data_IF_721608610517
#
_entry.id   IF_721608610517
#
_cell.length_a   1.000
_cell.length_b   1.000
_cell.length_c   1.000
_cell.angle_alpha   90.00
_cell.angle_beta   90.00
_cell.angle_gamma   90.00
#
_symmetry.space_group_name_H-M   'P 1'
#
loop_
_entity.id
_entity.type
_entity.pdbx_description
1 polymer ?
#
# COMPACT_ATOMS: atom_id res chain seq x y z
N UNK A 1 43.77 -55.13 19.69
CA UNK A 1 43.59 -55.88 19.38
C UNK A 1 42.13 -56.20 18.88
N UNK A 2 41.42 -55.84 18.17
CA UNK A 2 41.18 -56.32 16.59
C UNK A 2 39.86 -57.51 16.89
N UNK A 3 39.06 -56.85 15.60
CA UNK A 3 37.98 -58.19 15.10
C UNK A 3 36.37 -57.37 15.29
N UNK A 4 35.72 -56.89 14.67
CA UNK A 4 35.49 -56.88 13.22
C UNK A 4 34.98 -58.18 12.84
N UNK A 5 33.35 -57.65 11.89
CA UNK A 5 32.78 -58.76 11.07
C UNK A 5 31.28 -58.16 11.66
N UNK A 6 29.87 -57.94 10.91
CA UNK A 6 29.77 -57.64 9.63
C UNK A 6 28.69 -58.48 8.85
N UNK A 7 27.51 -57.77 8.55
CA UNK A 7 26.34 -58.68 7.30
C UNK A 7 25.09 -58.79 7.74
N UNK A 8 24.35 -58.34 7.34
CA UNK A 8 23.99 -57.23 5.55
C UNK A 8 22.54 -57.59 5.16
N UNK A 9 22.07 -56.71 4.49
CA UNK A 9 21.20 -56.47 3.08
C UNK A 9 20.38 -57.10 3.30
N UNK A 10 19.10 -57.07 2.95
CA UNK A 10 18.48 -57.86 2.34
C UNK A 10 17.10 -56.45 1.21
N UNK A 11 17.18 -56.69 0.39
CA UNK A 11 16.69 -55.64 -1.08
C UNK A 11 15.44 -56.48 -1.52
N UNK A 12 14.10 -55.77 -1.12
CA UNK A 12 13.17 -56.05 -1.79
C UNK A 12 12.53 -54.70 -3.11
N UNK A 13 13.25 -55.10 -4.56
CA UNK A 13 12.21 -54.00 -5.65
C UNK A 13 11.55 -54.76 -6.40
N UNK A 14 9.93 -54.24 -6.14
CA UNK A 14 9.00 -54.47 -7.48
C UNK A 14 9.25 -53.26 -8.22
N UNK A 15 9.36 -53.29 -9.51
CA UNK A 15 9.01 -52.74 -10.61
C UNK A 15 7.89 -53.43 -11.48
N UNK A 16 7.20 -52.97 -11.81
CA UNK A 16 6.52 -53.09 -13.54
C UNK A 16 5.35 -51.66 -13.59
N UNK A 17 5.41 -50.76 -14.46
CA UNK A 17 5.28 -50.44 -15.84
C UNK A 17 3.97 -50.61 -16.16
N UNK A 18 3.43 -49.31 -17.24
CA UNK A 18 3.15 -49.00 -18.06
C UNK A 18 1.38 -49.25 -18.48
N UNK A 19 0.65 -48.44 -18.59
CA UNK A 19 0.07 -48.31 -19.96
C UNK A 19 -1.07 -47.04 -19.83
N UNK A 20 -1.08 -45.37 -19.95
CA UNK A 20 -1.33 -44.84 -21.34
C UNK A 20 -2.64 -44.64 -21.69
N UNK A 21 -3.30 -43.27 -22.08
CA UNK A 21 -4.38 -43.08 -22.78
C UNK A 21 -5.71 -43.11 -22.49
N UNK A 22 -6.86 -42.28 -21.88
CA UNK A 22 -6.75 -40.79 -23.00
C UNK A 22 -7.96 -39.88 -22.43
N UNK A 23 -7.25 -38.05 -22.17
CA UNK A 23 -8.31 -37.53 -21.91
C UNK A 23 -8.25 -36.89 -23.91
N UNK A 24 -8.99 -36.68 -24.36
CA UNK A 24 -9.91 -36.03 -25.53
C UNK A 24 -11.38 -35.36 -25.23
N UNK A 25 -11.04 -34.10 -25.48
CA UNK A 25 -12.60 -32.97 -25.15
C UNK A 25 -11.70 -31.63 -26.49
N UNK A 26 -12.09 -31.82 -27.20
CA UNK A 26 -11.54 -30.93 -28.32
C UNK A 26 -12.79 -29.81 -28.45
N UNK A 27 -12.32 -28.13 -28.56
CA UNK A 27 -12.68 -27.25 -29.67
C UNK A 27 -12.66 -26.26 -29.16
N UNK A 28 -12.56 -24.80 -29.86
CA UNK A 28 -11.07 -24.30 -30.55
C UNK A 28 -10.82 -22.83 -30.14
N UNK A 29 -10.31 -22.39 -30.54
CA UNK A 29 -9.31 -20.88 -31.03
C UNK A 29 -10.81 -20.19 -31.53
N UNK A 30 -10.85 -18.93 -31.44
CA UNK A 30 -11.62 -17.81 -31.59
C UNK A 30 -10.37 -16.50 -31.67
N UNK A 31 -9.43 -16.60 -32.82
CA UNK A 31 -9.06 -15.05 -32.72
C UNK A 31 -9.89 -14.04 -32.89
N UNK A 32 -9.78 -13.13 -32.47
CA UNK A 32 -10.48 -11.93 -33.17
C UNK A 32 -9.91 -10.48 -32.64
N UNK A 33 -9.32 -10.17 -33.98
CA UNK A 33 -8.37 -8.57 -33.38
C UNK A 33 -9.79 -7.41 -33.45
N UNK A 34 -9.43 -6.31 -32.73
CA UNK A 34 -10.10 -4.95 -33.02
C UNK A 34 -10.27 -4.10 -31.69
N UNK A 35 -9.12 -3.01 -32.13
CA UNK A 35 -9.60 -1.61 -31.94
C UNK A 35 -10.35 -1.50 -30.02
N UNK A 36 -9.82 -0.66 -29.20
CA UNK A 36 -9.88 0.47 -28.04
C UNK A 36 -11.32 1.20 -28.63
N UNK A 37 -12.11 1.36 -27.63
CA UNK A 37 -12.78 2.52 -27.83
C UNK A 37 -12.73 3.34 -26.52
N UNK A 38 -12.14 4.27 -27.04
CA UNK A 38 -12.58 5.96 -26.18
C UNK A 38 -13.56 6.11 -26.10
N UNK A 39 -14.03 6.52 -25.08
CA UNK A 39 -15.72 6.89 -24.87
C UNK A 39 -16.15 8.06 -23.98
N UNK A 40 -15.71 9.25 -24.56
CA UNK A 40 -15.98 10.49 -23.93
C UNK A 40 -17.31 10.95 -24.73
N UNK A 41 -18.24 11.01 -23.00
CA UNK A 41 -19.74 11.10 -23.34
C UNK A 41 -19.86 12.63 -23.77
N UNK A 42 -19.80 13.94 -25.30
CA UNK A 42 -20.22 15.05 -25.13
C UNK A 42 -21.55 15.00 -26.02
N UNK A 43 -22.30 15.64 -25.47
CA UNK A 43 -24.01 15.12 -25.47
C UNK A 43 -23.77 17.05 -26.66
N UNK A 44 -24.10 17.50 -27.62
CA UNK A 44 -24.36 18.37 -27.89
C UNK A 44 -26.39 18.59 -27.61
N UNK A 45 -27.15 19.67 -26.93
CA UNK A 45 -27.99 20.13 -26.85
C UNK A 45 -28.28 21.49 -27.65
N UNK A 46 -29.37 21.36 -28.42
CA UNK A 46 -29.26 23.23 -29.26
C UNK A 46 -30.11 24.40 -28.23
N UNK A 47 -29.65 25.56 -28.68
CA UNK A 47 -30.77 26.53 -28.79
C UNK A 47 -29.95 27.74 -29.23
N UNK A 48 -30.47 28.17 -30.40
CA UNK A 48 -30.16 29.81 -31.14
C UNK A 48 -31.52 30.38 -30.50
N UNK A 49 -30.22 31.58 -30.06
CA UNK A 49 -31.48 33.11 -29.85
C UNK A 49 -30.92 34.51 -31.19
N UNK A 50 -31.35 34.56 -32.20
CA UNK A 50 -30.87 35.72 -32.94
C UNK A 50 -31.13 36.97 -32.09
N UNK A 51 -30.66 38.02 -32.49
CA UNK A 51 -31.05 39.20 -32.90
C UNK A 51 -29.46 40.54 -33.28
N UNK A 52 -30.34 41.34 -34.13
CA UNK A 52 -29.19 42.59 -34.57
C UNK A 52 -28.72 43.39 -34.08
N UNK A 53 -27.87 44.09 -34.22
CA UNK A 53 -27.46 45.32 -35.16
C UNK A 53 -26.31 45.89 -35.79
N UNK A 54 -26.70 46.45 -36.69
CA UNK A 54 -25.82 47.24 -37.62
C UNK A 54 -24.63 48.31 -37.31
N UNK A 55 -23.77 48.09 -38.33
CA UNK A 55 -22.53 48.96 -38.51
C UNK A 55 -22.80 50.27 -38.84
N UNK A 56 -23.46 51.43 -37.86
CA UNK A 56 -23.75 52.64 -38.22
C UNK A 56 -22.50 53.58 -38.38
N UNK A 57 -22.15 54.27 -39.33
CA UNK A 57 -20.73 55.29 -39.21
C UNK A 57 -21.10 56.49 -38.78
N UNK A 58 -19.75 56.91 -38.49
CA UNK A 58 -19.63 58.24 -38.11
C UNK A 58 -20.45 59.39 -36.99
N UNK A 59 -19.48 60.36 -36.64
CA UNK A 59 -19.50 61.07 -36.05
C UNK A 59 -20.08 61.75 -34.53
N UNK A 60 -18.80 62.09 -34.22
CA UNK A 60 -18.95 63.58 -33.29
C UNK A 60 -19.87 63.99 -32.12
N UNK A 61 -19.38 63.09 -31.08
CA UNK A 61 -19.89 64.35 -29.82
C UNK A 61 -18.77 64.23 -28.71
N UNK A 62 -17.76 64.44 -27.83
CA UNK A 62 -17.22 64.29 -27.18
C UNK A 62 -17.92 65.40 -25.56
N UNK A 63 -18.52 64.84 -24.78
CA UNK A 63 -17.94 65.75 -23.66
C UNK A 63 -17.62 64.85 -23.01
N UNK A 64 -15.50 65.88 -22.49
CA UNK A 64 -15.40 65.35 -20.77
C UNK A 64 -16.15 65.54 -19.59
N UNK A 65 -16.25 64.57 -18.45
CA UNK A 65 -16.94 64.93 -17.50
C UNK A 65 -16.38 63.37 -16.26
N UNK A 66 -15.51 64.16 -15.34
CA UNK A 66 -15.37 63.29 -13.85
C UNK A 66 -14.88 62.09 -14.13
N UNK A 67 -13.84 62.23 -13.41
CA UNK A 67 -13.23 60.84 -12.19
C UNK A 67 -13.83 60.03 -11.54
N UNK A 68 -14.12 59.15 -11.04
CA UNK A 68 -14.21 58.37 -9.87
C UNK A 68 -13.38 57.53 -10.14
N UNK A 69 -12.30 57.94 -9.11
CA UNK A 69 -11.17 56.58 -8.64
C UNK A 69 -11.95 55.61 -7.65
N UNK A 70 -12.68 54.70 -8.73
CA UNK A 70 -13.00 53.49 -8.07
C UNK A 70 -12.00 52.76 -7.72
N UNK A 71 -11.68 52.08 -6.46
CA UNK A 71 -10.88 50.92 -6.48
C UNK A 71 -11.17 49.83 -7.41
N UNK A 72 -10.18 49.52 -8.45
CA UNK A 72 -9.89 48.84 -9.25
C UNK A 72 -10.11 47.09 -8.12
N UNK A 73 -10.21 46.17 -8.63
CA UNK A 73 -10.74 44.91 -7.67
C UNK A 73 -9.20 44.45 -8.06
N UNK A 74 -8.33 44.70 -6.81
CA UNK A 74 -6.89 44.09 -6.90
C UNK A 74 -6.75 42.80 -7.06
N UNK A 75 -6.65 42.28 -8.24
CA UNK A 75 -5.83 41.04 -8.09
C UNK A 75 -6.43 39.66 -7.17
N UNK A 76 -7.09 39.08 -7.29
CA UNK A 76 -7.03 37.71 -7.13
C UNK A 76 -6.62 36.95 -8.23
N UNK A 77 -5.56 37.29 -8.41
CA UNK A 77 -4.62 35.59 -9.54
C UNK A 77 -5.00 34.27 -8.94
N UNK A 78 -5.95 34.32 -8.65
CA UNK A 78 -7.04 32.72 -8.78
C UNK A 78 -7.29 32.35 -10.02
N UNK A 79 -6.96 32.15 -11.17
CA UNK A 79 -7.87 32.28 -12.04
C UNK A 79 -8.52 29.93 -12.07
N UNK A 80 -8.29 29.82 -11.00
CA UNK A 80 -9.62 28.81 -10.31
C UNK A 80 -10.69 29.36 -10.01
N UNK A 81 -11.47 28.21 -10.56
CA UNK A 81 -12.90 28.14 -10.13
C UNK A 81 -13.23 28.30 -9.05
N UNK A 82 -14.03 29.30 -7.96
CA UNK A 82 -14.34 29.24 -6.46
C UNK A 82 -15.85 28.97 -6.49
N UNK A 83 -16.36 27.71 -6.21
CA UNK A 83 -18.27 27.71 -5.69
C UNK A 83 -17.86 27.91 -4.64
N UNK A 84 -19.70 28.06 -4.42
CA UNK A 84 -20.33 27.55 -3.15
C UNK A 84 -19.51 26.49 -2.35
N UNK A 85 -19.57 25.05 -2.95
CA UNK A 85 -19.34 24.07 -2.90
C UNK A 85 -17.37 23.90 -1.84
N UNK A 86 -16.57 24.60 -2.46
CA UNK A 86 -15.10 24.83 -1.96
C UNK A 86 -15.47 25.44 -0.82
N UNK A 87 -16.11 26.12 -0.22
CA UNK A 87 -15.87 26.70 0.85
C UNK A 87 -16.75 26.40 1.74
N UNK A 88 -18.44 25.69 1.26
CA UNK A 88 -18.23 24.49 2.65
C UNK A 88 -17.56 22.75 2.67
N UNK A 89 -16.77 22.64 1.62
CA UNK A 89 -15.63 21.47 1.86
C UNK A 89 -14.85 22.20 2.48
N UNK A 90 -14.14 23.52 2.38
CA UNK A 90 -12.32 23.65 2.54
C UNK A 90 -13.27 24.27 4.57
N UNK A 91 -14.48 24.57 4.53
CA UNK A 91 -15.04 24.72 6.09
C UNK A 91 -14.51 23.42 6.68
N UNK A 92 -15.55 22.04 6.31
CA UNK A 92 -15.70 20.72 6.50
C UNK A 92 -13.97 20.24 7.02
N UNK A 93 -13.60 20.03 5.82
CA UNK A 93 -11.92 19.69 5.76
C UNK A 93 -10.80 20.67 7.17
N UNK A 94 -11.80 21.75 7.33
CA UNK A 94 -10.94 22.14 8.69
C UNK A 94 -11.30 22.00 9.87
N UNK A 95 -12.16 21.30 10.03
CA UNK A 95 -12.79 20.91 11.06
C UNK A 95 -12.75 19.74 11.17
N UNK A 96 -12.94 18.41 10.10
CA UNK A 96 -12.31 17.20 10.24
C UNK A 96 -10.77 17.19 10.53
N UNK A 97 -9.48 17.85 9.85
CA UNK A 97 -8.31 17.87 10.48
C UNK A 97 -7.82 18.28 11.41
N UNK A 98 -8.96 19.04 12.50
CA UNK A 98 -8.74 19.59 13.74
C UNK A 98 -9.08 18.17 14.56
N UNK A 99 -10.62 17.59 14.72
CA UNK A 99 -10.57 16.63 15.26
C UNK A 99 -9.36 15.39 14.95
N UNK A 100 -8.89 14.88 13.88
CA UNK A 100 -7.91 14.08 13.82
C UNK A 100 -6.44 14.05 14.49
N UNK A 101 -6.24 15.57 14.22
CA UNK A 101 -5.12 15.98 14.66
C UNK A 101 -4.93 15.63 16.78
N UNK A 102 -6.83 15.91 16.97
CA UNK A 102 -6.81 15.82 18.61
C UNK A 102 -6.76 13.93 18.92
N UNK A 103 -7.50 13.02 18.06
CA UNK A 103 -7.36 11.76 18.16
C UNK A 103 -5.83 11.57 17.77
N UNK A 104 -5.17 12.05 17.30
CA UNK A 104 -3.69 11.61 16.64
C UNK A 104 -2.65 11.45 18.68
N UNK A 105 -2.57 10.67 18.61
CA UNK A 105 -2.40 10.14 20.50
C UNK A 105 -1.34 10.42 20.47
N UNK A 106 0.07 10.56 19.27
CA UNK A 106 1.05 11.04 19.82
C UNK A 106 1.85 12.08 18.28
N UNK A 107 2.52 12.91 18.22
CA UNK A 107 3.07 13.54 17.42
C UNK A 107 4.40 12.55 17.01
N UNK A 108 4.81 11.91 17.91
CA UNK A 108 6.17 11.06 17.50
C UNK A 108 5.67 9.51 16.95
N UNK A 109 6.41 9.18 16.21
CA UNK A 109 6.13 7.90 15.78
C UNK A 109 6.46 6.61 16.71
N UNK A 110 5.87 5.64 16.88
CA UNK A 110 6.71 4.60 17.77
C UNK A 110 7.87 4.25 17.18
N UNK A 111 8.76 3.41 18.14
CA UNK A 111 10.07 3.21 18.09
C UNK A 111 10.42 1.68 17.50
N UNK A 112 10.64 1.22 16.99
CA UNK A 112 10.97 -0.07 16.47
C UNK A 112 12.03 -1.10 17.90
N UNK A 113 11.57 -1.69 18.54
CA UNK A 113 12.67 -2.15 19.49
C UNK A 113 14.27 -2.96 18.70
N UNK A 114 15.22 -3.20 18.97
CA UNK A 114 16.31 -3.96 17.90
C UNK A 114 17.00 -3.34 17.45
N UNK A 115 16.88 -2.01 17.46
CA UNK A 115 17.90 -0.96 16.82
C UNK A 115 17.91 -0.46 15.07
N UNK A 116 16.41 -0.83 14.91
CA UNK A 116 16.61 -0.50 13.32
C UNK A 116 16.54 0.83 13.34
N UNK A 117 16.89 1.33 12.10
CA UNK A 117 16.87 2.97 11.86
C UNK A 117 15.97 3.09 10.74
N UNK A 118 15.18 4.15 10.69
CA UNK A 118 13.87 4.51 10.20
C UNK A 118 13.94 5.65 8.98
N UNK A 119 14.44 5.02 7.83
CA UNK A 119 13.97 6.15 6.56
C UNK A 119 12.54 6.33 5.83
N UNK A 120 12.45 7.30 6.17
CA UNK A 120 10.97 7.59 5.08
C UNK A 120 10.74 8.65 4.38
N UNK A 121 10.36 7.83 2.81
CA UNK A 121 10.35 8.89 1.50
C UNK A 121 8.78 8.46 1.77
N UNK A 122 8.17 9.83 1.64
CA UNK A 122 6.40 9.85 1.57
C UNK A 122 5.95 8.72 2.51
N UNK A 123 5.17 7.89 1.96
CA UNK A 123 4.34 6.35 2.05
C UNK A 123 5.06 5.31 2.24
N UNK A 124 6.56 5.75 1.47
CA UNK A 124 7.25 4.50 1.42
C UNK A 124 8.22 4.51 2.55
N UNK A 125 8.33 3.60 3.17
CA UNK A 125 9.45 3.39 5.16
C UNK A 125 10.14 2.25 4.77
N UNK A 126 11.32 2.48 5.21
CA UNK A 126 12.68 1.38 5.23
C UNK A 126 13.25 1.37 6.51
N UNK A 127 13.05 0.75 7.26
CA UNK A 127 13.95 -0.32 8.19
C UNK A 127 15.15 -0.72 8.50
N UNK A 128 16.17 -0.15 8.84
CA UNK A 128 17.62 -0.73 8.26
C UNK A 128 17.86 -0.85 9.43
N UNK A 129 18.70 -2.16 9.60
CA UNK A 129 19.39 -2.84 10.64
C UNK A 129 20.69 -3.37 10.16
N UNK A 130 21.26 -3.25 10.69
CA UNK A 130 23.12 -3.96 10.75
C UNK A 130 23.60 -4.80 11.48
N UNK A 131 23.82 -6.25 11.48
CA UNK A 131 24.27 -7.31 12.24
C UNK A 131 25.25 -7.96 11.71
N UNK A 132 26.52 -7.87 12.16
CA UNK A 132 27.41 -8.93 12.19
C UNK A 132 28.23 -8.75 11.33
N UNK A 133 27.90 -7.52 10.47
CA UNK A 133 28.53 -7.26 8.87
C UNK A 133 27.39 -7.18 7.76
N UNK A 134 26.19 -7.80 8.10
CA UNK A 134 25.20 -8.19 7.31
C UNK A 134 24.09 -7.28 7.18
N UNK A 135 23.44 -6.86 6.40
CA UNK A 135 22.34 -5.63 6.02
C UNK A 135 20.94 -6.29 5.91
N UNK A 136 20.24 -5.78 7.11
CA UNK A 136 18.75 -5.97 6.79
C UNK A 136 17.83 -4.91 6.54
N UNK A 137 16.83 -5.16 5.66
CA UNK A 137 16.11 -3.76 5.16
C UNK A 137 14.64 -3.97 4.62
N UNK A 138 14.06 -3.49 5.79
CA UNK A 138 12.70 -3.78 5.46
C UNK A 138 12.30 -2.85 4.67
N UNK A 139 11.06 -3.04 3.46
CA UNK A 139 10.59 -1.66 3.04
C UNK A 139 9.59 -2.20 2.91
N UNK A 140 8.04 -0.93 3.35
CA UNK A 140 7.20 -1.39 3.26
C UNK A 140 6.63 0.32 2.90
N UNK A 141 5.04 -0.20 2.09
CA UNK A 141 4.67 1.03 1.82
C UNK A 141 3.10 1.40 2.39
N UNK A 142 2.78 1.95 2.77
CA UNK A 142 1.46 2.55 3.59
C UNK A 142 0.53 2.63 2.98
N UNK A 143 0.59 2.87 1.51
CA UNK A 143 -0.87 2.89 0.54
C UNK A 143 -1.50 1.92 0.38
N UNK A 144 -2.98 1.91 1.05
CA UNK A 144 -3.89 0.66 0.64
C UNK A 144 -3.32 -0.68 1.33
N UNK A 145 -2.72 -0.33 2.90
CA UNK A 145 -2.83 -0.82 3.73
C UNK A 145 -3.92 -1.19 5.07
N UNK A 146 -4.70 -0.67 4.91
CA UNK A 146 -6.09 -0.71 5.68
C UNK A 146 -6.73 -1.80 5.18
N UNK A 147 -6.77 -2.56 5.90
CA UNK A 147 -7.91 -3.88 4.93
C UNK A 147 -9.43 -3.30 5.53
N UNK A 148 -10.69 -3.31 4.59
CA UNK A 148 -11.77 -2.81 4.41
C UNK A 148 -12.33 -3.82 5.84
N UNK A 149 -12.56 -3.30 7.09
CA UNK A 149 -12.81 -3.83 7.76
C UNK A 149 -14.61 -4.67 7.85
N UNK A 150 -14.89 -5.51 7.34
CA UNK A 150 -16.37 -5.93 7.26
C UNK A 150 -17.07 -6.79 8.32
N UNK A 151 -15.72 -6.80 9.59
CA UNK A 151 -16.11 -7.52 11.06
C UNK A 151 -17.26 -6.64 11.46
N UNK A 152 -16.04 -5.38 11.36
CA UNK A 152 -16.91 -3.58 12.50
C UNK A 152 -18.47 -3.49 12.34
N UNK A 153 -19.06 -3.96 10.83
CA UNK A 153 -20.33 -3.94 10.36
C UNK A 153 -21.22 -5.04 11.07
N UNK A 154 -20.83 -5.93 11.59
CA UNK A 154 -21.41 -7.01 12.24
C UNK A 154 -21.80 -6.76 13.67
N UNK A 155 -20.31 -5.77 14.57
CA UNK A 155 -20.33 -5.71 16.03
C UNK A 155 -21.53 -4.54 16.38
N UNK A 156 -22.07 -3.58 14.90
CA UNK A 156 -22.88 -2.25 15.50
C UNK A 156 -24.02 -3.06 15.57
N UNK A 157 -24.13 -4.26 15.26
CA UNK A 157 -25.80 -4.76 15.53
C UNK A 157 -25.97 -5.22 16.54
N UNK A 158 -25.26 -5.58 17.67
CA UNK A 158 -25.19 -6.34 18.71
C UNK A 158 -25.10 -5.27 19.74
N UNK A 159 -25.20 -3.77 20.00
CA UNK A 159 -25.40 -2.96 21.15
C UNK A 159 -24.42 -3.17 22.21
N UNK A 160 -22.98 -3.15 22.39
CA UNK A 160 -22.59 -3.10 23.23
C UNK A 160 -20.88 -2.85 22.79
N UNK A 161 -21.16 -1.29 22.69
CA UNK A 161 -19.82 -0.28 22.78
C UNK A 161 -20.27 1.01 23.14
N UNK A 162 -19.35 1.00 24.15
CA UNK A 162 -19.53 2.29 24.84
C UNK A 162 -19.30 3.55 23.46
N UNK A 163 -19.64 4.48 23.64
CA UNK A 163 -19.82 5.54 23.03
C UNK A 163 -18.90 6.81 22.36
N UNK A 164 -17.55 6.20 22.77
CA UNK A 164 -16.14 6.89 22.67
C UNK A 164 -14.93 6.44 21.82
N UNK A 165 -15.01 5.77 21.27
CA UNK A 165 -14.35 4.88 20.67
C UNK A 165 -14.29 4.99 19.54
N UNK A 166 -13.74 5.91 18.46
CA UNK A 166 -13.51 6.23 17.13
C UNK A 166 -12.69 4.44 16.37
N UNK A 167 -12.81 3.62 15.53
CA UNK A 167 -12.45 2.74 14.86
C UNK A 167 -11.32 3.03 15.17
N UNK A 168 -10.92 1.74 15.93
CA UNK A 168 -8.76 1.82 16.04
C UNK A 168 -8.70 1.88 14.28
N UNK A 169 -8.52 2.33 13.30
CA UNK A 169 -7.89 1.94 11.88
C UNK A 169 -6.36 1.44 12.21
N UNK A 170 -6.21 -0.09 11.93
CA UNK A 170 -5.23 -0.74 11.71
C UNK A 170 -4.37 -0.84 10.73
N UNK A 171 -3.07 -0.83 10.23
CA UNK A 171 -2.36 -0.61 8.83
C UNK A 171 -1.52 -1.96 8.98
N UNK A 172 -1.80 -2.47 8.02
CA UNK A 172 -1.35 -4.10 8.19
C UNK A 172 -0.58 -4.24 6.59
N UNK A 173 0.62 -3.38 6.70
CA UNK A 173 1.06 -3.34 5.28
C UNK A 173 1.82 -4.41 4.87
N UNK A 174 1.75 -5.04 3.31
CA UNK A 174 3.16 -5.98 3.07
C UNK A 174 4.44 -5.43 3.43
N UNK A 175 5.54 -6.51 3.79
CA UNK A 175 6.96 -5.98 3.80
C UNK A 175 7.41 -6.27 3.22
N UNK A 176 8.86 -6.24 2.67
CA UNK A 176 9.89 -6.53 1.91
C UNK A 176 11.18 -6.89 2.58
N UNK A 177 11.41 -8.12 2.97
CA UNK A 177 12.73 -8.16 3.36
C UNK A 177 13.88 -8.38 3.11
N UNK A 178 14.84 -7.28 3.02
CA UNK A 178 15.98 -8.08 2.16
C UNK A 178 17.18 -8.32 3.03
N UNK A 179 17.76 -9.23 2.92
CA UNK A 179 19.56 -9.37 3.57
C UNK A 179 20.75 -9.60 2.60
N UNK A 180 21.21 -8.48 2.71
CA UNK A 180 22.52 -8.43 2.03
C UNK A 180 24.01 -8.74 2.66
N UNK A 181 24.53 -9.85 2.36
CA UNK A 181 26.06 -10.42 2.84
C UNK A 181 26.91 -9.91 2.00
N UNK A 182 27.94 -9.11 3.20
CA UNK A 182 29.28 -8.39 2.98
C UNK A 182 29.75 -8.92 1.44
N UNK A 183 30.08 -10.34 1.22
CA UNK A 183 30.78 -11.21 0.26
C UNK A 183 29.91 -11.70 -0.81
N UNK A 184 28.59 -11.49 -0.71
CA UNK A 184 27.61 -12.05 -1.74
C UNK A 184 27.28 -10.83 -2.76
N UNK A 185 27.03 -11.67 -4.14
CA UNK A 185 26.50 -10.33 -4.94
C UNK A 185 25.30 -10.18 -5.13
N UNK A 186 24.15 -10.61 -4.22
CA UNK A 186 22.99 -10.97 -4.42
C UNK A 186 22.57 -10.47 -2.86
N UNK A 187 21.34 -10.18 -2.77
CA UNK A 187 20.45 -10.17 -1.69
C UNK A 187 19.63 -11.30 -1.65
N UNK A 188 19.27 -11.78 -0.53
CA UNK A 188 18.29 -12.69 -0.26
C UNK A 188 16.98 -11.47 0.15
N UNK A 189 15.61 -11.86 -0.61
CA UNK A 189 14.51 -11.38 -0.80
C UNK A 189 13.66 -12.17 0.04
N UNK A 190 12.45 -11.37 0.95
CA UNK A 190 11.46 -12.33 1.27
C UNK A 190 10.28 -10.95 1.35
N UNK A 191 9.71 -11.16 0.07
CA UNK A 191 8.18 -11.18 0.21
C UNK A 191 6.60 -11.19 1.27
N UNK A 192 6.96 -10.93 2.21
CA UNK A 192 5.76 -11.14 3.33
C UNK A 192 4.64 -10.32 3.55
N UNK A 193 3.87 -10.76 4.14
CA UNK A 193 2.40 -10.27 4.26
C UNK A 193 1.60 -11.03 6.52
N UNK A 194 0.44 -9.91 5.88
CA UNK A 194 -0.49 -10.39 6.93
C UNK A 194 -1.15 -11.32 6.60
N UNK A 195 -1.60 -12.38 6.79
CA UNK A 195 -2.84 -13.17 6.41
C UNK A 195 -4.16 -12.58 6.94
N UNK A 196 -5.14 -12.84 6.10
CA UNK A 196 -6.36 -12.39 6.37
C UNK A 196 -7.01 -12.79 7.24
N UNK A 197 -7.19 -14.42 7.49
CA UNK A 197 -7.93 -15.05 8.08
C UNK A 197 -7.39 -15.28 9.56
N UNK A 198 -6.66 -15.06 10.46
CA UNK A 198 -5.89 -15.38 11.79
C UNK A 198 -5.68 -13.98 12.58
N UNK A 199 -6.31 -12.85 12.88
CA UNK A 199 -6.68 -11.90 13.60
C UNK A 199 -7.60 -12.12 14.89
N UNK A 200 -8.33 -13.08 14.81
CA UNK A 200 -8.88 -13.74 15.44
C UNK A 200 -8.17 -14.28 16.70
N UNK A 201 -8.31 -14.01 18.03
CA UNK A 201 -7.91 -14.57 19.06
C UNK A 201 -8.44 -16.03 19.30
N UNK A 202 -8.19 -16.96 18.54
CA UNK A 202 -8.82 -18.25 18.76
C UNK A 202 -7.88 -18.88 19.61
N UNK A 203 -8.80 -19.69 20.91
CA UNK A 203 -8.43 -20.43 22.12
C UNK A 203 -7.72 -21.78 21.98
N UNK A 204 -6.22 -21.59 21.29
CA UNK A 204 -4.99 -23.15 21.26
C UNK A 204 -4.28 -22.75 20.96
N UNK A 205 -3.26 -22.95 21.79
CA UNK A 205 -1.74 -22.49 21.64
C UNK A 205 -0.92 -23.24 21.43
N UNK A 206 -1.10 -23.29 20.03
CA UNK A 206 0.20 -23.01 18.96
C UNK A 206 0.44 -21.07 18.67
N UNK A 207 1.74 -21.12 18.21
CA UNK A 207 2.32 -19.82 18.42
C UNK A 207 2.07 -19.42 17.15
N UNK A 208 0.65 -18.91 16.17
CA UNK A 208 0.29 -18.67 15.11
C UNK A 208 1.38 -18.00 14.59
N UNK A 209 1.96 -17.47 13.08
CA UNK A 209 2.29 -16.41 13.07
C UNK A 209 1.96 -15.56 12.37
N UNK A 210 2.27 -14.24 13.21
CA UNK A 210 1.39 -13.13 12.78
C UNK A 210 1.91 -12.61 11.42
N UNK A 211 2.44 -13.00 10.68
CA UNK A 211 3.00 -12.88 9.21
C UNK A 211 3.86 -14.27 8.34
N UNK A 212 3.47 -14.22 7.31
CA UNK A 212 3.71 -15.45 6.52
C UNK A 212 4.17 -14.71 5.35
N UNK A 213 5.34 -15.80 4.56
CA UNK A 213 6.30 -15.34 3.70
C UNK A 213 5.92 -16.00 2.38
N UNK A 214 5.40 -14.81 1.35
CA UNK A 214 4.27 -15.24 -0.12
C UNK A 214 6.00 -15.83 -0.97
N UNK A 215 6.69 -14.95 -1.23
CA UNK A 215 7.69 -15.05 -1.88
C UNK A 215 8.81 -14.94 -1.73
N UNK A 216 10.03 -16.15 -2.31
CA UNK A 216 11.34 -16.00 -2.23
C UNK A 216 11.88 -15.91 -3.03
N UNK A 217 12.90 -14.84 -3.15
CA UNK A 217 13.67 -14.46 -4.47
C UNK A 217 15.23 -13.90 -4.10
N UNK A 218 16.34 -14.52 -5.41
CA UNK A 218 17.36 -13.38 -4.57
C UNK A 218 17.78 -12.32 -6.15
N UNK A 219 17.87 -10.90 -5.67
CA UNK A 219 18.02 -9.97 -6.12
C UNK A 219 19.62 -9.42 -6.19
N UNK A 220 19.94 -8.66 -7.27
CA UNK A 220 21.25 -8.05 -7.28
C UNK A 220 21.38 -7.30 -6.64
N UNK A 221 22.73 -7.23 -5.68
CA UNK A 221 23.03 -6.26 -4.60
C UNK A 221 23.26 -4.56 -5.07
N UNK A 222 22.12 -3.69 -4.69
CA UNK A 222 21.63 -2.26 -4.94
C UNK A 222 20.75 -2.00 -5.21
N UNK A 223 20.47 -0.46 -5.48
CA UNK A 223 19.28 0.55 -5.30
C UNK A 223 19.02 -0.28 -7.18
N UNK A 224 18.85 -0.95 -7.96
CA UNK A 224 18.80 -1.16 -9.01
C UNK A 224 17.20 -2.00 -9.12
N UNK A 225 16.92 -1.72 -10.62
CA UNK A 225 15.14 -2.17 -10.59
C UNK A 225 15.02 -3.84 -10.32
N UNK A 226 14.16 -3.64 -9.77
CA UNK A 226 13.71 -5.24 -9.30
C UNK A 226 13.80 -6.35 -10.88
N UNK A 227 14.67 -7.28 -11.13
CA UNK A 227 14.85 -8.77 -12.10
C UNK A 227 13.30 -9.08 -11.73
N UNK A 228 13.13 -8.53 -12.61
CA UNK A 228 11.57 -9.56 -12.92
C UNK A 228 11.59 -11.55 -13.53
N UNK A 229 13.12 -10.93 -14.48
CA UNK A 229 13.65 -12.53 -14.65
C UNK A 229 14.64 -13.45 -13.70
N UNK A 230 14.60 -12.57 -12.38
CA UNK A 230 15.11 -13.50 -11.52
C UNK A 230 14.16 -14.66 -10.58
N UNK A 231 14.37 -16.19 -10.69
CA UNK A 231 13.38 -16.92 -10.43
C UNK A 231 12.94 -16.45 -9.09
N UNK A 232 11.56 -16.51 -8.83
CA UNK A 232 10.70 -16.55 -7.35
C UNK A 232 10.50 -17.69 -6.93
N UNK A 233 10.27 -18.53 -6.19
CA UNK A 233 9.85 -19.04 -5.11
C UNK A 233 8.53 -18.47 -4.31
N UNK A 234 7.84 -19.25 -5.16
CA UNK A 234 6.06 -19.09 -4.20
C UNK A 234 6.28 -20.29 -3.04
N UNK A 235 5.83 -19.94 -2.08
CA UNK A 235 5.62 -20.53 -0.30
C UNK A 235 4.84 -21.15 -0.59
N UNK A 236 3.57 -21.22 -0.63
CA UNK A 236 2.37 -22.30 -0.50
C UNK A 236 2.09 -23.17 -0.87
N UNK A 237 3.30 -24.07 -2.03
CA UNK A 237 3.53 -25.52 -2.31
C UNK A 237 4.77 -25.89 -1.50
N UNK A 238 5.58 -25.08 -0.31
CA UNK A 238 6.87 -25.81 -0.24
C UNK A 238 6.62 -26.47 0.84
N UNK A 239 8.07 -27.54 1.03
CA UNK A 239 7.84 -28.35 2.37
C UNK A 239 8.27 -27.24 3.90
N UNK A 240 6.87 -27.76 4.42
CA UNK A 240 7.14 -27.15 5.49
C UNK A 240 8.21 -26.91 6.04
N UNK A 241 9.43 -28.34 6.48
CA UNK A 241 10.50 -27.81 6.66
C UNK A 241 11.82 -26.62 6.55
N UNK A 242 11.48 -26.75 5.16
CA UNK A 242 11.97 -25.57 4.52
C UNK A 242 11.88 -24.03 5.05
N UNK A 243 10.18 -24.00 5.16
CA UNK A 243 9.49 -22.75 5.49
C UNK A 243 9.65 -22.39 6.91
N UNK A 244 10.35 -23.11 7.76
CA UNK A 244 10.04 -23.24 9.09
C UNK A 244 11.57 -22.51 9.62
N UNK A 245 12.38 -23.10 8.14
CA UNK A 245 13.90 -22.54 8.28
C UNK A 245 14.30 -21.38 7.43
N UNK A 246 13.11 -20.67 6.47
CA UNK A 246 12.82 -19.36 6.19
C UNK A 246 12.78 -18.61 7.38
N UNK A 247 11.85 -18.94 8.30
CA UNK A 247 11.04 -18.10 9.44
C UNK A 247 12.22 -17.98 10.47
N UNK A 248 12.75 -19.31 10.35
CA UNK A 248 14.17 -19.02 11.37
C UNK A 248 15.03 -17.87 11.23
N UNK A 249 15.67 -18.37 10.24
CA UNK A 249 16.21 -17.31 9.32
C UNK A 249 15.48 -15.88 9.25
N UNK A 250 14.80 -15.38 9.47
CA UNK A 250 14.24 -13.86 9.37
C UNK A 250 14.29 -13.94 11.04
N UNK A 251 13.71 -14.53 12.06
CA UNK A 251 13.43 -14.55 13.33
C UNK A 251 15.12 -14.27 13.79
N UNK A 252 16.25 -15.11 13.76
CA UNK A 252 17.80 -14.73 13.67
C UNK A 252 18.23 -13.40 13.58
N UNK A 253 17.62 -12.56 12.26
CA UNK A 253 17.85 -11.00 12.46
C UNK A 253 17.04 -9.97 12.45
N UNK A 254 16.17 -10.83 13.68
CA UNK A 254 15.24 -10.06 14.28
C UNK A 254 14.11 -9.27 13.75
N UNK A 255 13.63 -10.49 12.86
CA UNK A 255 12.41 -10.27 11.56
C UNK A 255 11.74 -11.27 12.57
N UNK A 256 10.85 -11.24 13.44
CA UNK A 256 9.99 -11.77 14.11
C UNK A 256 8.40 -11.68 14.46
N UNK A 257 7.72 -11.90 15.30
CA UNK A 257 6.58 -11.59 15.80
C UNK A 257 6.28 -10.38 16.26
N UNK A 258 7.19 -10.01 17.19
CA UNK A 258 7.44 -8.88 18.00
C UNK A 258 7.60 -7.85 16.99
N UNK A 259 8.34 -8.07 15.93
CA UNK A 259 8.69 -6.85 14.96
C UNK A 259 7.68 -6.57 14.04
N UNK A 260 6.76 -7.61 13.45
CA UNK A 260 5.66 -7.32 12.95
C UNK A 260 4.59 -6.65 13.93
N UNK A 261 4.73 -7.36 14.77
CA UNK A 261 3.57 -6.25 15.72
C UNK A 261 3.96 -5.04 15.78
N UNK A 262 5.22 -4.54 16.31
CA UNK A 262 5.73 -3.17 16.48
C UNK A 262 5.39 -2.39 14.84
N UNK A 263 5.56 -2.99 13.95
CA UNK A 263 5.56 -2.52 12.71
C UNK A 263 4.05 -2.27 12.00
N UNK A 264 2.54 -2.86 12.62
CA UNK A 264 1.61 -2.70 12.55
C UNK A 264 1.45 -1.31 12.88
N UNK A 265 1.90 -1.32 14.48
CA UNK A 265 2.01 0.28 15.26
C UNK A 265 2.49 1.50 14.73
N UNK A 266 3.44 1.32 13.99
CA UNK A 266 4.49 1.64 13.05
C UNK A 266 3.99 2.48 11.84
N UNK A 267 3.55 1.25 11.12
CA UNK A 267 2.66 2.09 9.56
C UNK A 267 0.80 2.45 10.35
N UNK A 268 0.42 1.91 11.55
CA UNK A 268 -0.91 2.35 11.64
C UNK A 268 -0.72 3.96 12.08
N UNK A 269 0.49 4.71 12.68
CA UNK A 269 0.46 5.90 13.02
C UNK A 269 1.56 6.56 12.14
N UNK A 270 2.11 6.18 10.99
CA UNK A 270 2.22 6.65 9.74
C UNK A 270 1.68 6.92 8.94
N UNK A 271 0.29 5.95 8.79
CA UNK A 271 -0.87 6.14 8.13
C UNK A 271 -1.48 7.29 8.34
N UNK A 272 -1.61 7.18 9.68
CA UNK A 272 -2.71 8.75 10.08
C UNK A 272 -2.06 9.89 9.99
N UNK A 273 -0.71 10.10 10.05
CA UNK A 273 0.20 11.36 10.03
C UNK A 273 0.14 11.83 8.11
N UNK A 274 -0.07 11.13 7.95
CA UNK A 274 0.40 10.78 5.95
C UNK A 274 -1.68 11.48 5.92
N UNK A 275 -1.80 10.67 6.29
CA UNK A 275 -3.93 11.40 6.26
C UNK A 275 -4.07 12.61 6.59
N UNK A 276 -4.10 12.86 8.31
CA UNK A 276 -3.95 14.41 8.03
C UNK A 276 -3.24 15.20 7.60
N UNK A 277 -2.17 14.84 7.11
CA UNK A 277 -1.20 15.92 5.95
C UNK A 277 -2.08 15.99 4.44
N UNK A 278 -2.35 14.96 4.22
CA UNK A 278 -3.00 14.98 3.30
C UNK A 278 -4.45 15.55 3.00
N UNK A 279 -5.49 15.68 4.38
CA UNK A 279 -6.46 16.71 4.56
C UNK A 279 -6.22 17.83 4.45
N UNK A 280 -4.55 18.56 4.91
CA UNK A 280 -4.22 19.87 4.85
C UNK A 280 -3.56 20.21 3.51
N UNK A 281 -2.96 18.94 2.94
CA UNK A 281 -2.86 19.90 1.62
C UNK A 281 -4.23 19.69 0.78
N UNK A 282 -5.11 18.95 0.76
CA UNK A 282 -6.47 19.30 0.02
C UNK A 282 -7.19 20.66 0.35
N UNK A 283 -7.05 20.68 1.86
CA UNK A 283 -7.77 21.99 2.00
C UNK A 283 -7.05 22.99 1.85
N UNK A 284 -5.35 22.99 1.43
CA UNK A 284 -4.93 24.08 0.83
C UNK A 284 -4.59 24.19 -0.77
N UNK A 285 -5.47 23.19 -1.43
CA UNK A 285 -5.79 23.21 -2.91
C UNK A 285 -7.01 23.57 -3.13
N UNK A 286 -8.08 23.58 -1.99
CA UNK A 286 -9.49 23.92 -1.86
C UNK A 286 -9.44 25.39 -1.80
N UNK A 287 -8.73 25.97 -1.02
CA UNK A 287 -9.20 26.98 -0.54
C UNK A 287 -8.27 28.36 -1.41
N UNK A 288 -7.54 28.13 -2.10
CA UNK A 288 -6.34 28.56 -3.52
C UNK A 288 -6.12 29.92 -2.85
N UNK A 289 -5.41 30.21 -1.84
CA UNK A 289 -5.15 31.55 -1.02
C UNK A 289 -3.91 32.39 -2.39
#
# INVERSE_FOLDING_TARGET
>A
MLKMLSRAVTTAVRISTSTMSSTGALHPLARSALCSPNSGTIRPFTRSLWMMSNNGAASGYRPKLFGSKGPSPVSCECVSLHTEGDKAFGDFLSDETKEEKKIQKSKTLPKMSGGWELEQNGTEAKLIRKLSGEKVTVTFNINNSVSPNFEEEAEQVQGQKSAESEPDIVSTPNFVVEVTKPAAKHSLVFDCHYPEDEVSHGEGEEESDIFSIREVSFQPEGDGEWKETSYTLNTESLDWALYDHLMDFLADRGVDNTFADELIELSTAMEHQEYVKFLEDLSGFIKCN
#
